data_IF_567262915633
#
_entry.id   IF_567262915633
#
_cell.length_a   1.000
_cell.length_b   1.000
_cell.length_c   1.000
_cell.angle_alpha   90.00
_cell.angle_beta   90.00
_cell.angle_gamma   90.00
#
_symmetry.space_group_name_H-M   'P 1'
#
loop_
_entity.id
_entity.type
_entity.pdbx_description
1 polymer ?
#
# COMPACT_ATOMS: atom_id res chain seq x y z
N UNK A 1 -21.76 8.38 -23.65
CA UNK A 1 -20.16 8.48 -24.07
C UNK A 1 -20.22 6.51 -24.63
N UNK A 2 -19.54 6.39 -25.67
CA UNK A 2 -19.27 4.97 -26.28
C UNK A 2 -18.22 4.44 -25.55
N UNK A 3 -18.69 3.47 -24.95
CA UNK A 3 -17.31 2.28 -23.96
C UNK A 3 -16.31 2.20 -25.58
N UNK A 4 -15.44 1.67 -25.09
CA UNK A 4 -14.14 1.14 -26.34
C UNK A 4 -14.35 -0.18 -26.75
N UNK A 5 -14.20 -0.98 -27.85
CA UNK A 5 -14.31 -2.17 -27.97
C UNK A 5 -13.60 -3.29 -26.89
N UNK A 6 -14.42 -4.33 -27.18
CA UNK A 6 -14.05 -5.39 -26.36
C UNK A 6 -12.25 -5.59 -26.53
N UNK A 7 -12.33 -5.75 -27.88
CA UNK A 7 -10.69 -6.01 -28.53
C UNK A 7 -9.39 -4.73 -28.17
N UNK A 8 -9.79 -3.31 -28.09
CA UNK A 8 -9.13 -2.32 -27.55
C UNK A 8 -9.37 -2.55 -26.09
N UNK A 9 -9.95 -2.72 -25.28
CA UNK A 9 -9.66 -3.32 -24.31
C UNK A 9 -8.50 -4.41 -23.51
N UNK A 10 -9.24 -5.30 -24.44
CA UNK A 10 -8.04 -6.44 -24.35
C UNK A 10 -7.01 -6.53 -24.66
N UNK A 11 -6.52 -5.65 -25.76
CA UNK A 11 -5.16 -5.15 -25.80
C UNK A 11 -4.82 -3.86 -24.77
N UNK A 12 -5.45 -3.14 -24.62
CA UNK A 12 -4.77 -1.95 -23.48
C UNK A 12 -4.15 -2.76 -22.06
N UNK A 13 -5.22 -3.92 -21.13
CA UNK A 13 -4.75 -4.62 -20.66
C UNK A 13 -4.52 -5.56 -20.63
N UNK A 14 -3.82 -6.29 -21.58
CA UNK A 14 -3.43 -7.43 -21.82
C UNK A 14 -4.09 -8.66 -21.19
N UNK A 15 -5.48 -8.46 -21.13
CA UNK A 15 -6.65 -9.32 -20.63
C UNK A 15 -7.02 -10.36 -21.82
N UNK A 16 -7.10 -11.37 -21.27
CA UNK A 16 -8.30 -12.36 -22.68
C UNK A 16 -9.88 -11.63 -23.02
N UNK A 17 -10.41 -12.09 -24.33
CA UNK A 17 -11.51 -11.27 -24.67
C UNK A 17 -12.78 -11.20 -23.84
N UNK A 18 -12.41 -12.76 -23.47
CA UNK A 18 -13.67 -13.29 -22.55
C UNK A 18 -14.02 -12.74 -21.26
N UNK A 19 -12.61 -12.03 -20.38
CA UNK A 19 -12.55 -11.21 -19.38
C UNK A 19 -13.13 -10.04 -19.92
N UNK A 20 -12.91 -9.64 -20.60
CA UNK A 20 -13.53 -8.39 -21.03
C UNK A 20 -15.11 -8.17 -21.18
N UNK A 21 -15.47 -9.29 -22.21
CA UNK A 21 -17.07 -9.99 -22.48
C UNK A 21 -17.56 -9.90 -21.29
N UNK A 22 -17.07 -10.64 -20.54
CA UNK A 22 -17.44 -11.07 -19.26
C UNK A 22 -18.08 -10.08 -18.36
N UNK A 23 -17.13 -9.35 -17.90
CA UNK A 23 -17.35 -7.45 -17.21
C UNK A 23 -18.09 -6.60 -18.02
N UNK A 24 -18.43 -6.48 -19.56
CA UNK A 24 -18.86 -5.61 -20.30
C UNK A 24 -20.09 -6.68 -19.58
N UNK A 25 -21.23 -7.76 -20.23
CA UNK A 25 -22.23 -8.27 -19.84
C UNK A 25 -22.62 -7.82 -18.51
N UNK A 26 -21.71 -8.03 -17.56
CA UNK A 26 -22.47 -7.44 -15.90
C UNK A 26 -22.70 -6.20 -15.92
N UNK A 27 -21.72 -5.07 -16.93
CA UNK A 27 -22.20 -3.93 -16.91
C UNK A 27 -23.56 -3.69 -17.41
N UNK A 28 -24.00 -4.29 -18.57
CA UNK A 28 -24.86 -4.40 -19.31
C UNK A 28 -26.13 -4.56 -18.12
N UNK A 29 -26.14 -5.92 -17.49
CA UNK A 29 -26.93 -6.68 -16.89
C UNK A 29 -27.35 -5.87 -15.44
N UNK A 30 -26.32 -4.87 -14.75
CA UNK A 30 -26.50 -4.15 -13.46
C UNK A 30 -27.35 -3.02 -14.38
N UNK A 31 -26.98 -2.32 -15.35
CA UNK A 31 -27.76 -1.17 -16.16
C UNK A 31 -27.03 0.00 -16.19
N UNK A 32 -25.23 -0.38 -15.83
CA UNK A 32 -24.49 1.02 -16.34
C UNK A 32 -24.51 1.36 -17.59
N UNK A 33 -24.75 0.15 -18.51
CA UNK A 33 -24.42 0.43 -19.97
C UNK A 33 -25.44 -0.26 -20.96
N UNK A 34 -25.61 0.09 -21.93
CA UNK A 34 -27.03 0.13 -22.90
C UNK A 34 -26.20 -0.46 -24.33
N UNK A 35 -26.47 -1.74 -24.94
CA UNK A 35 -26.15 -1.98 -25.98
C UNK A 35 -26.81 -1.72 -27.06
N UNK A 36 -26.52 -1.18 -28.09
CA UNK A 36 -26.79 -0.44 -29.67
C UNK A 36 -26.60 -0.84 -30.76
N UNK A 37 -27.47 -1.91 -31.28
CA UNK A 37 -27.19 -2.93 -32.45
C UNK A 37 -26.52 -2.19 -33.02
N UNK A 38 -25.44 -3.05 -33.64
CA UNK A 38 -24.49 -2.67 -34.66
C UNK A 38 -23.52 -1.44 -34.09
N UNK A 39 -23.60 -1.01 -32.54
CA UNK A 39 -23.01 0.41 -32.59
C UNK A 39 -22.06 -0.03 -31.17
N UNK A 40 -22.31 -0.88 -30.55
CA UNK A 40 -22.04 -1.33 -29.31
C UNK A 40 -21.97 -1.17 -27.77
N UNK A 41 -21.14 -0.50 -26.95
CA UNK A 41 -21.91 -0.04 -25.57
C UNK A 41 -21.85 1.12 -25.15
N UNK A 42 -22.52 1.92 -24.57
CA UNK A 42 -23.24 3.20 -24.57
C UNK A 42 -22.84 3.10 -22.70
N UNK A 43 -22.56 4.41 -22.41
CA UNK A 43 -22.62 4.26 -20.85
C UNK A 43 -24.48 5.15 -20.88
N UNK A 44 -25.28 4.44 -19.71
CA UNK A 44 -26.28 4.34 -19.34
C UNK A 44 -26.66 6.10 -18.90
N UNK A 45 -27.58 7.05 -19.21
CA UNK A 45 -27.66 8.31 -19.05
C UNK A 45 -28.18 8.67 -17.50
N UNK A 46 -29.05 7.69 -17.26
CA UNK A 46 -29.89 7.52 -15.33
C UNK A 46 -28.86 7.23 -14.42
N UNK A 47 -27.62 6.49 -15.13
CA UNK A 47 -26.71 6.32 -13.61
C UNK A 47 -25.83 7.70 -13.69
N UNK A 48 -25.45 8.03 -14.98
CA UNK A 48 -24.59 9.11 -14.98
C UNK A 48 -24.95 10.04 -14.49
N UNK A 49 -26.64 10.28 -14.71
CA UNK A 49 -26.79 11.83 -14.06
C UNK A 49 -27.29 11.61 -12.07
N UNK A 50 -27.40 10.77 -12.23
CA UNK A 50 -27.18 10.54 -10.05
C UNK A 50 -25.71 10.60 -9.77
N UNK A 51 -25.05 9.80 -10.53
CA UNK A 51 -23.10 9.79 -10.04
C UNK A 51 -23.30 11.43 -9.75
N UNK A 52 -23.46 12.59 -10.94
CA UNK A 52 -23.10 13.80 -11.00
C UNK A 52 -23.70 14.29 -9.68
N UNK A 53 -25.13 14.20 -9.47
CA UNK A 53 -25.64 14.71 -8.50
C UNK A 53 -25.71 14.16 -6.66
N UNK A 54 -24.90 12.77 -6.77
CA UNK A 54 -24.06 12.54 -5.59
C UNK A 54 -22.46 12.64 -5.16
N UNK A 55 -21.94 13.58 -5.93
CA UNK A 55 -20.69 14.39 -5.97
C UNK A 55 -20.73 15.53 -5.03
N UNK A 56 -22.20 15.24 -3.87
CA UNK A 56 -21.96 16.69 -2.98
C UNK A 56 -20.03 16.21 -2.49
N UNK A 57 -19.39 17.59 -2.14
CA UNK A 57 -18.39 17.57 -1.98
C UNK A 57 -18.10 16.45 -0.42
N UNK A 58 -17.47 15.88 -0.14
CA UNK A 58 -17.24 14.87 1.13
C UNK A 58 -16.67 16.19 1.69
N UNK A 59 -17.51 16.95 2.60
CA UNK A 59 -16.73 17.77 3.73
C UNK A 59 -15.61 17.80 4.05
N UNK A 60 -14.47 17.96 3.35
CA UNK A 60 -13.33 17.92 3.60
C UNK A 60 -13.37 18.86 5.41
N UNK A 61 -13.26 17.63 6.44
CA UNK A 61 -12.60 17.83 7.49
C UNK A 61 -11.58 18.93 7.42
N UNK A 62 -11.94 20.00 7.34
CA UNK A 62 -10.78 21.64 7.25
C UNK A 62 -10.17 20.70 8.84
N UNK A 63 -8.97 19.66 8.94
CA UNK A 63 -7.78 19.96 9.96
C UNK A 63 -6.99 21.41 9.38
N UNK A 64 -7.74 22.23 10.18
CA UNK A 64 -7.30 23.79 10.86
C UNK A 64 -6.02 22.96 11.66
N UNK A 65 -4.71 23.66 10.77
CA UNK A 65 -3.74 22.97 11.82
C UNK A 65 -3.66 24.37 13.02
N UNK A 66 -4.53 23.71 13.74
CA UNK A 66 -4.54 24.27 15.19
C UNK A 66 -2.91 24.58 15.37
N UNK A 67 -2.23 25.78 15.37
CA UNK A 67 -0.81 26.20 15.94
C UNK A 67 -1.29 26.23 17.39
N UNK A 68 -0.82 25.26 18.07
CA UNK A 68 -0.58 25.21 19.45
C UNK A 68 1.07 25.89 19.40
N UNK A 69 0.38 26.32 20.72
CA UNK A 69 2.01 27.16 21.27
C UNK A 69 3.02 25.94 22.00
N UNK A 70 2.39 24.83 22.25
CA UNK A 70 2.90 23.69 23.32
C UNK A 70 2.22 22.41 22.69
N UNK A 71 2.57 21.64 21.99
CA UNK A 71 2.02 20.25 21.45
C UNK A 71 2.60 18.98 22.21
N UNK A 72 1.95 18.32 23.28
CA UNK A 72 2.13 17.54 23.75
C UNK A 72 1.79 16.09 23.69
N UNK A 73 1.59 16.35 22.18
CA UNK A 73 1.54 14.59 21.47
C UNK A 73 2.50 13.84 21.83
N UNK A 74 3.01 12.55 22.70
CA UNK A 74 3.95 11.97 22.80
C UNK A 74 4.63 11.18 21.67
N UNK A 75 3.42 11.18 20.72
CA UNK A 75 4.09 10.47 19.12
C UNK A 75 4.81 11.21 18.41
N UNK A 76 4.64 12.44 18.65
CA UNK A 76 5.03 13.78 17.60
C UNK A 76 6.85 13.51 17.60
N UNK A 77 7.42 12.83 16.25
CA UNK A 77 8.92 13.27 16.25
C UNK A 77 8.91 14.65 15.80
N UNK A 78 9.62 15.42 16.07
CA UNK A 78 9.55 16.96 15.82
C UNK A 78 11.15 16.89 14.16
N UNK A 79 10.56 17.78 14.08
CA UNK A 79 11.03 17.71 12.28
C UNK A 79 12.53 17.75 12.29
N UNK A 80 13.40 18.35 13.24
CA UNK A 80 14.57 18.86 13.88
C UNK A 80 15.30 17.95 14.69
N UNK A 81 14.61 16.71 15.17
CA UNK A 81 14.88 15.69 15.80
C UNK A 81 15.36 14.48 14.80
N UNK A 82 14.78 14.62 13.67
CA UNK A 82 14.96 13.52 12.74
C UNK A 82 16.36 14.06 11.58
N UNK A 83 17.44 12.78 11.32
CA UNK A 83 18.34 13.39 10.45
C UNK A 83 18.37 13.39 9.39
N UNK A 84 17.48 13.73 8.39
CA UNK A 84 16.92 13.81 7.36
C UNK A 84 17.85 13.75 6.05
N UNK A 85 19.31 14.66 6.40
CA UNK A 85 20.03 15.10 5.30
C UNK A 85 20.79 13.70 5.32
N UNK A 86 21.26 13.10 6.60
CA UNK A 86 21.91 11.32 6.84
C UNK A 86 21.03 10.24 6.14
N UNK A 87 19.62 10.39 6.28
CA UNK A 87 19.11 9.72 5.95
C UNK A 87 18.92 9.48 4.44
N UNK A 88 18.69 10.40 3.89
CA UNK A 88 18.41 10.97 2.27
C UNK A 88 19.88 10.31 1.88
N UNK A 89 21.23 10.54 2.09
CA UNK A 89 22.37 10.46 1.81
C UNK A 89 22.37 8.70 2.02
N UNK A 90 22.22 7.96 2.99
CA UNK A 90 22.57 6.71 3.40
C UNK A 90 21.19 6.07 2.17
N UNK A 91 19.84 6.12 2.02
CA UNK A 91 18.97 5.60 0.91
C UNK A 91 19.37 5.62 -0.01
N UNK A 92 19.90 7.01 -0.74
CA UNK A 92 20.55 7.16 -1.93
C UNK A 92 21.73 6.13 -2.69
N UNK A 93 22.56 6.02 -0.99
CA UNK A 93 23.54 5.48 -1.01
C UNK A 93 23.11 3.38 -1.92
N UNK A 94 22.29 2.96 -1.19
CA UNK A 94 21.75 1.92 -1.24
C UNK A 94 20.80 1.77 -2.52
N UNK A 95 19.88 2.23 -2.83
CA UNK A 95 18.92 2.66 -3.90
C UNK A 95 19.96 2.47 -5.39
N UNK A 96 20.89 3.04 -5.06
CA UNK A 96 22.16 2.95 -6.46
C UNK A 96 22.76 2.04 -6.46
N UNK A 97 22.81 1.43 -5.12
CA UNK A 97 23.69 -0.45 -5.37
C UNK A 97 22.27 -1.11 -6.06
N UNK A 98 23.18 -2.19 -6.38
CA UNK A 98 22.05 -2.75 -7.91
C UNK A 98 21.10 -4.24 -6.81
N UNK A 99 20.37 -2.83 -6.12
CA UNK A 99 18.97 -3.23 -4.97
C UNK A 99 17.67 -3.96 -6.63
N UNK A 100 17.96 -5.41 -6.24
CA UNK A 100 16.60 -5.97 -7.26
C UNK A 100 15.64 -5.17 -6.20
N UNK A 101 14.96 -4.37 -6.93
CA UNK A 101 13.74 -4.24 -6.32
C UNK A 101 12.65 -5.29 -6.70
N UNK A 102 11.67 -5.69 -5.58
CA UNK A 102 11.06 -6.96 -5.95
C UNK A 102 11.19 -8.30 -5.30
N UNK A 103 12.90 -8.19 -5.55
CA UNK A 103 13.30 -9.65 -4.83
C UNK A 103 12.78 -9.41 -3.52
N UNK A 104 11.96 -10.68 -3.14
CA UNK A 104 11.93 -10.24 -1.81
C UNK A 104 12.25 -11.92 -1.00
N UNK A 105 13.50 -12.29 -0.96
CA UNK A 105 14.34 -13.43 -1.29
C UNK A 105 13.61 -14.03 -0.03
N UNK A 106 13.24 -13.38 1.29
CA UNK A 106 13.11 -13.95 2.62
C UNK A 106 11.95 -13.30 3.32
N UNK A 107 10.88 -13.58 4.00
CA UNK A 107 10.03 -13.19 4.32
C UNK A 107 10.42 -12.88 5.85
N UNK A 108 11.74 -12.77 6.63
CA UNK A 108 12.23 -11.86 7.53
C UNK A 108 13.08 -10.84 7.30
N UNK A 109 12.84 -10.11 5.78
CA UNK A 109 13.99 -9.08 5.39
C UNK A 109 15.54 -9.72 5.07
N UNK A 110 16.16 -9.03 4.77
CA UNK A 110 17.45 -9.34 4.54
C UNK A 110 18.65 -9.67 5.76
N UNK A 111 19.62 -10.69 5.80
CA UNK A 111 20.06 -11.14 6.58
C UNK A 111 20.91 -9.93 7.45
N UNK A 112 21.68 -9.15 6.50
CA UNK A 112 22.50 -8.25 7.17
C UNK A 112 22.36 -7.36 7.78
N UNK A 113 21.36 -6.50 7.67
CA UNK A 113 20.28 -5.96 8.06
C UNK A 113 20.28 -6.53 9.37
N UNK A 114 19.48 -7.40 9.51
CA UNK A 114 18.86 -7.95 10.93
C UNK A 114 20.00 -8.17 11.88
N UNK A 115 21.43 -8.73 11.35
CA UNK A 115 22.42 -8.54 11.91
C UNK A 115 23.02 -7.38 12.89
N UNK A 116 23.07 -6.36 11.79
CA UNK A 116 23.36 -4.82 11.77
C UNK A 116 22.53 -4.38 12.85
N UNK A 117 20.93 -4.68 13.01
CA UNK A 117 20.08 -3.88 13.78
C UNK A 117 19.88 -4.72 15.44
N UNK A 118 20.28 -6.18 14.90
CA UNK A 118 21.03 -7.13 16.50
C UNK A 118 21.91 -6.43 17.33
N UNK A 119 23.03 -6.30 16.11
CA UNK A 119 24.38 -5.49 16.99
C UNK A 119 23.88 -4.39 17.95
N UNK A 120 23.33 -3.57 16.65
CA UNK A 120 23.00 -2.30 17.69
C UNK A 120 22.00 -2.24 18.66
N UNK A 121 21.40 -3.38 18.55
CA UNK A 121 20.34 -3.33 20.06
C UNK A 121 21.02 -4.26 21.31
N UNK A 122 22.09 -4.77 20.72
CA UNK A 122 23.04 -5.34 21.94
C UNK A 122 23.75 -3.96 22.47
N UNK A 123 24.32 -3.07 21.72
CA UNK A 123 24.94 -2.00 22.17
C UNK A 123 24.30 -1.09 23.02
N UNK A 124 23.18 -0.66 22.32
CA UNK A 124 22.19 0.16 23.35
C UNK A 124 21.17 0.11 23.93
N UNK A 125 20.69 -0.88 24.05
CA UNK A 125 19.79 -1.41 24.90
C UNK A 125 20.44 -2.68 26.14
N UNK A 126 21.79 -3.09 25.88
CA UNK A 126 22.25 -4.24 26.65
C UNK A 126 21.76 -5.41 26.69
N UNK A 127 20.95 -6.06 25.47
CA UNK A 127 20.11 -7.48 25.51
C UNK A 127 21.09 -8.32 24.67
N UNK A 128 21.07 -9.69 25.72
CA UNK A 128 21.91 -10.72 25.26
C UNK A 128 21.41 -10.86 23.94
N UNK A 129 22.30 -11.23 22.70
CA UNK A 129 22.16 -12.16 21.44
C UNK A 129 21.42 -12.96 21.00
N UNK A 130 19.66 -13.36 21.62
CA UNK A 130 19.00 -13.92 21.11
C UNK A 130 17.37 -13.75 20.98
N UNK A 131 17.51 -12.28 21.29
CA UNK A 131 16.08 -11.69 21.27
C UNK A 131 15.68 -10.76 20.05
N UNK A 132 15.36 -10.73 19.14
CA UNK A 132 14.27 -9.90 18.07
C UNK A 132 14.47 -10.26 16.87
N UNK A 133 13.38 -11.29 16.67
CA UNK A 133 13.05 -11.25 15.06
C UNK A 133 11.72 -11.83 15.21
N UNK A 134 10.66 -11.14 15.80
CA UNK A 134 9.13 -11.33 15.06
C UNK A 134 8.25 -10.49 15.25
N UNK A 135 7.80 -9.20 14.81
CA UNK A 135 6.49 -8.29 14.64
C UNK A 135 6.14 -9.66 14.86
N UNK A 136 4.92 -9.31 16.32
CA UNK A 136 3.75 -10.33 16.63
C UNK A 136 4.04 -11.25 17.52
N UNK A 137 3.77 -11.67 18.42
CA UNK A 137 3.19 -12.88 19.23
C UNK A 137 2.88 -14.05 18.39
N UNK A 138 3.66 -15.41 19.21
CA UNK A 138 2.94 -16.76 19.23
C UNK A 138 3.61 -17.93 18.56
N UNK A 139 3.77 -18.76 19.11
CA UNK A 139 4.53 -19.75 18.87
C UNK A 139 6.02 -20.51 18.42
N UNK A 140 7.14 -20.77 18.87
CA UNK A 140 7.51 -21.69 19.57
C UNK A 140 9.04 -21.56 20.23
N UNK A 141 8.40 -21.88 22.17
CA UNK A 141 9.90 -22.48 22.69
C UNK A 141 9.13 -23.49 23.34
N UNK A 142 9.46 -24.33 23.48
CA UNK A 142 9.43 -25.66 24.64
C UNK A 142 8.95 -24.86 26.21
N UNK A 143 8.22 -25.18 26.80
CA UNK A 143 8.11 -24.93 27.68
C UNK A 143 8.53 -25.63 29.05
N UNK A 144 10.24 -25.64 28.60
CA UNK A 144 10.98 -27.01 29.85
C UNK A 144 12.36 -26.69 30.01
N UNK A 145 12.69 -25.24 29.78
CA UNK A 145 14.06 -24.78 30.53
C UNK A 145 13.60 -23.68 31.62
N UNK A 146 13.43 -24.12 32.53
CA UNK A 146 13.10 -23.38 33.74
C UNK A 146 12.04 -24.22 35.06
N UNK A 147 12.85 -25.76 35.12
CA UNK A 147 12.65 -26.55 36.62
C UNK A 147 13.88 -27.37 36.59
N UNK A 148 14.75 -26.61 37.11
CA UNK A 148 16.47 -27.26 37.95
C UNK A 148 17.33 -27.02 37.03
#
# INVERSE_FOLDING_TARGET
>A
DKLPSIRKIATLYNLSKTTVESAYSQLYAEGYVESRAKSGYYVSELFFDNYKKTKKPIPKTVTSKQNYLYDFFPAQLHKEDFPLKLWKRLYNKVVNSDVEFGAYPNGQGELELREQIATYLQNSRGSVKNRILSSRMDLLTPWNSWQN
#
